data_IF_137199164012
#
_entry.id   IF_137199164012
#
_cell.length_a   1.000
_cell.length_b   1.000
_cell.length_c   1.000
_cell.angle_alpha   90.00
_cell.angle_beta   90.00
_cell.angle_gamma   90.00
#
_symmetry.space_group_name_H-M   'P 1'
#
loop_
_entity.id
_entity.type
_entity.pdbx_description
1 polymer ?
#
# COMPACT_ATOMS: atom_id res chain seq x y z
N UNK A 1 -11.77 20.94 -10.72
CA UNK A 1 -12.07 19.72 -10.90
C UNK A 1 -11.57 19.40 -10.27
N UNK A 2 -10.65 18.25 -10.31
CA UNK A 2 -9.76 17.08 -9.70
C UNK A 2 -9.58 17.45 -8.63
N UNK A 3 -8.80 18.41 -8.30
CA UNK A 3 -8.75 19.33 -7.17
C UNK A 3 -9.78 19.37 -5.78
N UNK A 4 -11.00 19.87 -6.58
CA UNK A 4 -11.99 20.42 -5.82
C UNK A 4 -12.71 19.62 -5.12
N UNK A 5 -12.66 17.81 -5.98
CA UNK A 5 -13.15 16.36 -5.67
C UNK A 5 -12.56 15.80 -4.16
N UNK A 6 -10.89 16.49 -4.64
CA UNK A 6 -9.87 15.58 -3.71
C UNK A 6 -10.26 16.46 -2.14
N UNK A 7 -10.36 17.82 -2.29
CA UNK A 7 -10.39 18.63 -1.10
C UNK A 7 -12.10 18.16 -0.77
N UNK A 8 -13.05 17.77 -0.99
CA UNK A 8 -14.16 17.22 -0.43
C UNK A 8 -14.22 15.71 0.39
N UNK A 9 -13.29 15.31 -0.17
CA UNK A 9 -13.48 13.92 -0.06
C UNK A 9 -12.28 13.27 0.71
N UNK A 10 -11.57 14.39 0.90
CA UNK A 10 -10.00 14.21 2.10
C UNK A 10 -10.58 14.27 3.35
N UNK A 11 -11.66 14.47 3.78
CA UNK A 11 -12.63 14.36 5.36
C UNK A 11 -13.49 13.29 5.40
N UNK A 12 -13.28 12.43 4.38
CA UNK A 12 -13.70 10.69 4.36
C UNK A 12 -13.21 10.13 5.24
N UNK A 13 -14.05 9.23 6.30
CA UNK A 13 -13.03 8.63 7.43
C UNK A 13 -12.92 7.68 6.89
N UNK A 14 -13.54 6.81 5.97
CA UNK A 14 -13.50 5.35 5.46
C UNK A 14 -12.25 4.77 4.21
N UNK A 15 -11.30 6.12 3.85
CA UNK A 15 -10.38 5.38 3.20
C UNK A 15 -9.97 6.10 2.05
N UNK A 16 -8.72 6.29 1.41
CA UNK A 16 -8.19 7.35 0.78
C UNK A 16 -8.85 7.19 -0.66
N UNK A 17 -9.08 8.70 -1.20
CA UNK A 17 -9.77 8.94 -2.55
C UNK A 17 -9.38 9.76 -3.36
N UNK A 18 -8.90 9.51 -4.81
CA UNK A 18 -7.72 10.20 -5.20
C UNK A 18 -8.62 10.44 -6.95
N UNK A 19 -9.19 11.71 -6.94
CA UNK A 19 -9.26 12.62 -8.66
C UNK A 19 -8.01 12.31 -9.17
N UNK A 20 -8.12 11.99 -10.48
CA UNK A 20 -6.45 12.11 -10.86
C UNK A 20 -7.21 12.33 -12.52
N UNK A 21 -6.63 12.69 -13.24
CA UNK A 21 -5.98 12.88 -14.59
C UNK A 21 -5.77 11.75 -15.69
N UNK A 22 -6.01 11.47 -16.73
CA UNK A 22 -5.66 10.54 -17.64
C UNK A 22 -4.34 10.98 -18.14
N UNK A 23 -3.58 9.67 -18.67
CA UNK A 23 -2.30 10.42 -18.85
C UNK A 23 -1.77 10.48 -20.38
N UNK A 24 -1.14 11.57 -20.85
CA UNK A 24 -1.02 12.05 -22.09
C UNK A 24 -0.57 11.48 -23.15
N UNK A 25 -0.68 10.47 -23.30
CA UNK A 25 -0.21 9.15 -23.92
C UNK A 25 -1.20 7.65 -23.39
N UNK A 26 -2.37 7.59 -24.36
CA UNK A 26 -2.96 6.08 -23.46
C UNK A 26 -2.64 5.17 -23.43
N UNK A 27 -1.30 4.98 -23.70
CA UNK A 27 -0.63 3.66 -23.59
C UNK A 27 0.22 3.41 -22.83
N UNK A 28 0.75 4.58 -22.08
CA UNK A 28 1.91 4.94 -21.31
C UNK A 28 1.54 4.85 -19.70
N UNK A 29 0.35 4.77 -19.34
CA UNK A 29 0.00 4.29 -17.99
C UNK A 29 -1.58 4.58 -17.67
N UNK A 30 -1.67 4.84 -16.49
CA UNK A 30 -3.40 4.74 -16.46
C UNK A 30 -3.68 6.17 -15.53
N UNK A 31 -2.70 6.60 -15.31
CA UNK A 31 -3.03 8.59 -15.21
C UNK A 31 -1.56 9.21 -15.44
N UNK A 32 -1.77 10.41 -15.46
CA UNK A 32 -0.81 11.46 -14.96
C UNK A 32 -0.06 11.88 -13.96
N UNK A 33 1.19 12.12 -14.47
CA UNK A 33 2.21 11.82 -12.68
C UNK A 33 3.30 11.18 -13.39
N UNK A 34 4.15 11.10 -11.99
CA UNK A 34 5.11 9.76 -12.01
C UNK A 34 4.91 8.09 -11.58
N UNK A 35 5.60 7.56 -12.05
CA UNK A 35 5.78 6.21 -11.62
C UNK A 35 6.97 5.69 -10.97
N UNK A 36 7.16 5.59 -9.65
CA UNK A 36 8.76 4.82 -8.59
C UNK A 36 8.07 3.83 -8.63
N UNK A 37 9.15 3.22 -8.27
CA UNK A 37 9.58 1.48 -7.74
C UNK A 37 10.26 1.28 -6.86
N UNK A 38 9.97 1.58 -5.53
CA UNK A 38 11.19 1.26 -4.21
C UNK A 38 11.53 -0.48 -4.32
N UNK A 39 12.81 -0.60 -4.46
CA UNK A 39 13.39 -1.48 -4.49
C UNK A 39 14.05 -2.20 -3.28
N UNK A 40 14.00 -2.75 -2.83
CA UNK A 40 15.72 -3.99 -2.09
C UNK A 40 16.29 -4.16 -2.91
N UNK A 41 17.54 -4.12 -2.92
CA UNK A 41 18.55 -4.52 -3.73
C UNK A 41 19.95 -5.00 -2.83
N UNK A 42 19.26 -5.19 -1.63
CA UNK A 42 20.46 -5.90 -0.69
C UNK A 42 19.91 -6.58 -0.01
N UNK A 43 18.46 -7.69 0.02
CA UNK A 43 18.00 -8.80 0.99
C UNK A 43 17.68 -8.33 2.36
N UNK A 44 17.37 -7.20 2.53
CA UNK A 44 17.02 -6.45 3.37
C UNK A 44 15.49 -6.84 4.32
N UNK A 45 14.59 -7.69 3.01
CA UNK A 45 13.68 -8.02 3.54
C UNK A 45 12.47 -7.35 3.02
N UNK A 46 11.22 -7.56 3.51
CA UNK A 46 9.60 -6.49 3.24
C UNK A 46 9.44 -5.71 4.61
N UNK A 47 9.60 -6.43 5.74
CA UNK A 47 9.49 -4.90 6.97
C UNK A 47 10.21 -4.10 6.49
N UNK A 48 11.99 -4.43 6.34
CA UNK A 48 12.36 -2.85 5.98
C UNK A 48 12.08 -1.90 4.91
N UNK A 49 11.60 -2.67 3.77
CA UNK A 49 10.98 -2.12 2.68
C UNK A 49 10.08 -1.34 2.92
N UNK A 50 9.12 -1.71 3.81
CA UNK A 50 7.42 -1.26 3.85
C UNK A 50 8.21 -0.06 5.31
N UNK A 51 8.81 0.04 5.67
CA UNK A 51 9.82 0.87 6.49
C UNK A 51 10.29 2.19 6.07
N UNK A 52 10.75 2.07 5.14
CA UNK A 52 11.53 2.79 3.99
C UNK A 52 10.26 3.75 3.27
N UNK A 53 9.38 2.99 2.87
CA UNK A 53 7.94 3.34 2.04
C UNK A 53 7.45 4.25 2.87
N UNK A 54 7.55 4.01 4.23
CA UNK A 54 6.65 4.95 4.87
C UNK A 54 7.47 6.44 5.27
N UNK A 55 8.66 5.95 5.66
CA UNK A 55 9.68 7.28 5.82
C UNK A 55 9.73 8.26 4.78
N UNK A 56 9.50 7.67 3.27
CA UNK A 56 9.56 8.26 1.80
C UNK A 56 8.87 8.90 2.23
N UNK A 57 7.29 8.40 2.18
CA UNK A 57 5.76 9.06 2.17
C UNK A 57 5.92 10.23 2.95
N UNK A 58 6.81 9.99 4.22
CA UNK A 58 6.14 11.34 5.30
C UNK A 58 7.45 12.42 4.42
N UNK A 59 8.31 12.47 4.36
CA UNK A 59 9.22 13.16 3.59
C UNK A 59 8.32 14.22 2.32
N UNK A 60 8.06 12.94 1.57
CA UNK A 60 7.30 13.87 0.13
C UNK A 60 5.87 14.48 0.93
N UNK A 61 5.42 13.70 1.70
CA UNK A 61 3.97 14.91 2.30
C UNK A 61 4.69 16.16 2.88
N UNK A 62 5.86 16.65 3.26
CA UNK A 62 6.19 17.68 3.85
C UNK A 62 6.83 18.80 2.86
N UNK A 63 7.27 17.76 1.42
CA UNK A 63 8.14 18.43 0.47
C UNK A 63 6.59 19.69 -0.50
N UNK A 64 6.99 20.68 -0.75
CA UNK A 64 6.30 22.21 -1.17
C UNK A 64 6.39 21.66 -2.87
N UNK A 65 7.41 21.17 -3.16
CA UNK A 65 7.41 20.24 -4.82
C UNK A 65 6.39 19.35 -5.46
N UNK A 66 5.85 18.53 -4.20
CA UNK A 66 5.24 17.39 -4.62
C UNK A 66 3.47 17.81 -4.11
N UNK A 67 2.34 17.02 -4.56
CA UNK A 67 1.07 17.39 -4.04
C UNK A 67 0.33 15.95 -3.81
N UNK A 68 -0.11 15.60 -3.24
CA UNK A 68 -0.52 14.21 -2.48
C UNK A 68 0.11 13.03 -3.18
N UNK A 69 0.97 12.39 -2.92
CA UNK A 69 1.90 11.71 -3.41
C UNK A 69 1.71 10.17 -2.48
N UNK A 70 1.31 9.03 -3.08
CA UNK A 70 0.56 8.10 -2.51
C UNK A 70 1.14 6.74 -2.68
N UNK A 71 0.45 5.68 -2.48
CA UNK A 71 1.39 4.42 -2.95
C UNK A 71 0.40 3.37 -3.51
N UNK A 72 0.80 2.85 -4.47
CA UNK A 72 0.17 2.17 -5.27
C UNK A 72 -0.06 0.76 -4.85
N UNK A 73 -0.75 0.04 -3.74
CA UNK A 73 -0.69 -1.00 -3.39
C UNK A 73 -2.04 -1.35 -2.12
N UNK A 74 -2.43 -2.65 -2.00
CA UNK A 74 -2.88 -2.93 -0.67
C UNK A 74 -2.45 -2.67 0.63
N UNK A 75 -2.44 -1.81 1.72
CA UNK A 75 -2.00 -1.78 3.05
C UNK A 75 -2.45 -3.08 3.39
N UNK A 76 -1.42 -3.19 4.50
CA UNK A 76 -1.00 -4.79 5.38
C UNK A 76 -2.32 -4.92 6.22
N UNK A 77 -2.64 -5.85 6.33
CA UNK A 77 -4.08 -6.27 6.84
C UNK A 77 -3.94 -7.59 7.83
N UNK A 78 -4.94 -7.82 9.06
CA UNK A 78 -4.64 -8.88 9.96
C UNK A 78 -4.45 -10.31 9.19
N UNK A 79 -3.96 -11.43 9.71
CA UNK A 79 -4.00 -12.43 9.11
C UNK A 79 -4.00 -13.56 10.30
N UNK A 80 -4.79 -14.71 10.23
CA UNK A 80 -5.46 -15.95 11.15
C UNK A 80 -4.57 -16.75 10.52
N UNK A 81 -3.28 -17.46 11.37
CA UNK A 81 -2.76 -18.88 11.05
C UNK A 81 -3.36 -19.52 12.01
N UNK A 82 -3.62 -20.74 11.73
CA UNK A 82 -4.22 -21.76 11.88
C UNK A 82 -3.20 -23.15 12.26
N UNK A 83 -2.70 -23.14 13.55
CA UNK A 83 -1.66 -24.41 13.96
C UNK A 83 -2.20 -25.79 14.27
N UNK A 84 -2.57 -26.74 13.34
CA UNK A 84 -2.93 -27.90 14.37
C UNK A 84 -1.86 -28.81 14.94
N UNK A 85 -2.26 -28.95 16.01
CA UNK A 85 -1.28 -30.11 17.16
C UNK A 85 -2.03 -31.38 17.13
N UNK A 86 -0.64 -32.25 15.51
CA UNK A 86 -1.19 -33.62 15.20
C UNK A 86 -0.49 -34.58 16.43
N UNK A 87 0.47 -34.16 16.69
CA UNK A 87 0.81 -35.32 18.37
C UNK A 87 -0.73 -34.97 19.48
N UNK A 88 -0.95 -34.27 19.90
CA UNK A 88 -2.09 -34.65 20.47
C UNK A 88 -3.24 -35.17 19.91
N UNK A 89 -3.88 -34.57 18.57
CA UNK A 89 -4.69 -35.42 17.86
C UNK A 89 -4.50 -37.01 17.71
N UNK A 90 -3.59 -37.44 17.35
CA UNK A 90 -3.25 -38.60 17.37
C UNK A 90 -3.21 -38.98 19.23
N UNK A 91 -2.71 -38.57 20.09
CA UNK A 91 -3.07 -39.39 21.25
C UNK A 91 -4.34 -39.48 21.94
N UNK A 92 -5.40 -38.38 21.60
CA UNK A 92 -6.50 -38.65 21.55
C UNK A 92 -7.76 -39.43 20.63
N UNK A 93 -6.86 -40.17 19.75
CA UNK A 93 -7.68 -40.98 18.32
C UNK A 93 -8.21 -40.53 17.82
N UNK A 94 -8.38 -39.26 17.80
CA UNK A 94 -9.04 -37.66 16.39
C UNK A 94 -8.21 -38.47 15.23
N UNK A 95 -8.72 -39.35 14.39
CA UNK A 95 -8.43 -39.55 12.81
C UNK A 95 -7.83 -38.17 12.08
N UNK A 96 -6.94 -38.61 11.31
CA UNK A 96 -7.05 -37.52 9.78
C UNK A 96 -6.92 -38.14 8.93
#
# INVERSE_FOLDING_TARGET
MTSDVNSSMANSTEGETMAVLPPAIDELGTFSGFSLRLQDRANLGMPALLAAQDELMAMAAKNKKFYMVWNEGLPQGDNISLKIDREKLSAFGVKF
#
